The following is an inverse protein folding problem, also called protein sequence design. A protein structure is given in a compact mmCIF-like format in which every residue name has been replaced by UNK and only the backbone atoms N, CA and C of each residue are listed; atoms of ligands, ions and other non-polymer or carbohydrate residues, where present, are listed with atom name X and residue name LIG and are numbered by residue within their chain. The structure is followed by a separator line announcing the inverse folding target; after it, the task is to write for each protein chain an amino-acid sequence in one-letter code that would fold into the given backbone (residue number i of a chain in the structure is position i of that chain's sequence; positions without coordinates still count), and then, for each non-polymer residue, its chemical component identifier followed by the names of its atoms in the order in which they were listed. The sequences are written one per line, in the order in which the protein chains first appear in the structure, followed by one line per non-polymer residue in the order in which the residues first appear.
data_IF_093493621159
#
_entry.id   IF_093493621159
#
_cell.length_a   1.000
_cell.length_b   1.000
_cell.length_c   1.000
_cell.angle_alpha   90.00
_cell.angle_beta   90.00
_cell.angle_gamma   90.00
#
_symmetry.space_group_name_H-M   'P 1'
#
loop_
_entity.id
_entity.type
_entity.pdbx_description
1 polymer ?
#
# COMPACT_ATOMS: atom_id res chain seq x y z
N UNK A 1 -7.95 12.20 -18.70
CA UNK A 1 -8.62 12.09 -17.33
C UNK A 1 -9.74 11.74 -17.44
N UNK A 2 -10.14 10.45 -16.93
CA UNK A 2 -11.62 9.72 -16.80
C UNK A 2 -12.28 9.92 -15.20
N UNK A 3 -12.82 10.76 -15.06
CA UNK A 3 -13.59 10.53 -13.84
C UNK A 3 -14.26 9.54 -13.18
N UNK A 4 -13.95 8.93 -12.07
CA UNK A 4 -14.26 7.49 -11.22
C UNK A 4 -15.37 8.03 -10.50
N UNK A 5 -16.58 8.20 -11.14
CA UNK A 5 -17.88 8.16 -10.35
C UNK A 5 -18.56 7.25 -10.03
N UNK A 6 -18.16 6.38 -8.55
CA UNK A 6 -18.83 5.34 -8.90
C UNK A 6 -18.38 4.10 -7.72
N UNK A 7 -16.92 4.43 -7.50
CA UNK A 7 -16.34 3.53 -6.15
C UNK A 7 -16.77 4.18 -4.80
N UNK A 8 -17.31 2.91 -3.96
CA UNK A 8 -17.23 3.71 -2.74
C UNK A 8 -15.60 4.96 -1.92
N UNK A 9 -16.06 5.55 -1.51
CA UNK A 9 -14.50 6.65 -1.31
C UNK A 9 -13.63 6.12 -0.40
N UNK A 10 -13.90 4.94 -0.25
CA UNK A 10 -13.05 3.86 0.82
C UNK A 10 -11.72 3.66 -0.11
N UNK A 11 -12.39 3.31 -1.45
CA UNK A 11 -11.62 2.73 -2.01
C UNK A 11 -10.07 3.89 -2.64
N UNK A 12 -10.44 4.56 -2.72
CA UNK A 12 -9.36 6.11 -3.11
C UNK A 12 -8.41 6.37 -2.14
N UNK A 13 -8.70 6.26 -0.55
CA UNK A 13 -8.21 6.27 0.23
C UNK A 13 -7.00 5.07 0.39
N UNK A 14 -7.40 3.97 -0.12
CA UNK A 14 -6.12 3.17 -0.87
C UNK A 14 -5.11 3.77 -1.67
N UNK A 15 -5.74 4.33 -2.45
CA UNK A 15 -4.71 5.19 -3.70
C UNK A 15 -3.75 5.66 -2.68
N UNK A 16 -4.12 6.44 -2.40
CA UNK A 16 -3.13 7.36 -1.82
C UNK A 16 -1.80 6.85 -0.70
N UNK A 17 -2.10 5.90 0.34
CA UNK A 17 -1.36 5.39 1.30
C UNK A 17 -0.42 4.60 0.01
N UNK A 18 -0.28 4.16 -1.05
CA UNK A 18 0.27 3.06 -1.86
C UNK A 18 1.56 4.05 -2.43
N UNK A 19 1.79 5.34 -2.48
CA UNK A 19 2.59 6.71 -3.01
C UNK A 19 3.63 6.84 -1.92
N UNK A 20 3.35 6.98 -0.93
CA UNK A 20 4.28 7.16 0.41
C UNK A 20 5.00 6.24 0.52
N UNK A 21 4.85 4.88 0.80
CA UNK A 21 5.53 3.18 1.57
C UNK A 21 6.38 2.57 0.89
N UNK A 22 5.99 2.15 -0.29
CA UNK A 22 6.25 1.30 -1.33
C UNK A 22 7.67 1.44 -2.18
N UNK A 23 8.34 2.28 -1.34
CA UNK A 23 10.40 2.10 -1.75
C UNK A 23 10.79 2.29 -0.57
N UNK A 24 11.01 1.29 0.24
CA UNK A 24 12.08 0.77 1.29
C UNK A 24 12.64 -0.55 0.53
N UNK A 25 13.77 -0.36 -0.40
CA UNK A 25 14.57 -1.32 -0.48
C UNK A 25 15.00 -2.48 0.14
N UNK A 26 14.64 -3.44 0.28
CA UNK A 26 15.11 -4.68 0.95
C UNK A 26 14.46 -5.80 1.64
N UNK A 27 12.99 -5.93 1.43
CA UNK A 27 12.44 -7.31 2.29
C UNK A 27 11.34 -7.89 1.16
N UNK A 28 11.50 -9.15 1.32
CA UNK A 28 11.43 -10.34 0.71
C UNK A 28 9.66 -10.36 0.60
N UNK A 29 8.55 -9.27 1.77
CA UNK A 29 7.75 -9.93 1.55
C UNK A 29 6.56 -8.86 1.15
N UNK A 30 7.01 -7.61 0.65
CA UNK A 30 6.77 -6.86 0.31
C UNK A 30 6.30 -7.02 -1.35
N UNK A 31 6.94 -8.27 -2.22
CA UNK A 31 6.57 -8.74 -3.26
C UNK A 31 5.35 -9.20 -3.44
N UNK A 32 4.69 -10.23 -2.17
CA UNK A 32 3.44 -10.50 -2.18
C UNK A 32 2.11 -9.47 -2.17
N UNK A 33 2.14 -8.32 -1.63
CA UNK A 33 0.64 -7.76 -1.45
C UNK A 33 0.85 -6.49 -2.79
N UNK A 34 1.92 -6.41 -3.49
CA UNK A 34 2.07 -5.72 -4.54
C UNK A 34 1.89 -6.17 -5.32
N UNK A 35 1.99 -7.89 -5.80
CA UNK A 35 1.57 -8.51 -6.58
C UNK A 35 0.16 -8.57 -6.73
N UNK A 36 -0.66 -8.96 -5.32
CA UNK A 36 -1.54 -8.79 -5.19
C UNK A 36 -2.51 -7.65 -5.53
N UNK A 37 -2.40 -6.72 -5.30
CA UNK A 37 -2.60 -4.96 -5.48
C UNK A 37 -2.75 -4.87 -6.97
N UNK A 38 -1.48 -5.90 -8.11
CA UNK A 38 -1.53 -5.40 -9.29
C UNK A 38 -2.43 -6.38 -9.93
N UNK A 39 -2.43 -7.29 -9.57
CA UNK A 39 -3.57 -8.68 -10.03
C UNK A 39 -5.42 -7.79 -9.99
N UNK A 40 -4.95 -7.34 -8.49
CA UNK A 40 -6.93 -6.69 -8.47
C UNK A 40 -6.93 -5.27 -9.25
N UNK A 41 -5.90 -4.50 -9.41
CA UNK A 41 -6.03 -3.84 -10.75
C UNK A 41 -6.42 -4.32 -11.98
N UNK A 42 -5.60 -5.19 -12.54
CA UNK A 42 -6.08 -5.80 -13.92
C UNK A 42 -7.24 -6.12 -14.10
N UNK A 43 -7.74 -7.33 -12.79
CA UNK A 43 -9.11 -7.59 -13.29
C UNK A 43 -10.15 -6.75 -13.10
N UNK A 44 -9.84 -5.64 -12.23
CA UNK A 44 -10.96 -4.41 -12.39
C UNK A 44 -10.58 -4.18 -14.12
N UNK A 45 -9.67 -3.51 -14.01
CA UNK A 45 -9.21 -2.84 -15.54
C UNK A 45 -9.96 -3.77 -16.88
N UNK A 46 -9.92 -4.36 -16.76
CA UNK A 46 -10.08 -5.49 -18.04
C UNK A 46 -11.99 -5.77 -17.76
N UNK A 47 -12.58 -5.76 -16.15
CA UNK A 47 -13.87 -5.66 -16.06
C UNK A 47 -14.63 -4.51 -16.90
N UNK A 48 -14.28 -3.62 -16.52
CA UNK A 48 -14.66 -2.44 -16.76
C UNK A 48 -14.70 -1.55 -18.28
N UNK A 49 -13.18 -1.89 -18.98
CA UNK A 49 -12.77 -1.74 -20.08
C UNK A 49 -13.46 -2.89 -21.25
N UNK A 50 -13.89 -4.14 -20.68
CA UNK A 50 -14.41 -5.28 -21.77
C UNK A 50 -15.68 -4.38 -22.91
N UNK A 51 -17.02 -3.60 -22.33
CA UNK A 51 -17.73 -3.08 -23.31
C UNK A 51 -16.54 -2.31 -24.61
N UNK A 52 -15.91 -1.34 -24.32
CA UNK A 52 -14.94 -0.74 -25.21
C UNK A 52 -14.39 -1.17 -25.93
N UNK A 53 -13.68 -2.34 -25.55
CA UNK A 53 -12.79 -3.34 -26.14
C UNK A 53 -13.38 -3.99 -27.08
N UNK A 54 -14.85 -4.85 -26.95
CA UNK A 54 -15.05 -5.59 -27.36
C UNK A 54 -15.67 -4.78 -28.59
N UNK A 55 -15.99 -3.75 -28.63
CA UNK A 55 -16.44 -2.51 -29.77
C UNK A 55 -15.92 -2.14 -30.07
N UNK A 56 -14.52 -2.07 -30.05
CA UNK A 56 -13.42 -1.57 -30.53
C UNK A 56 -12.81 -2.72 -31.55
N UNK A 57 -13.20 -4.33 -31.46
CA UNK A 57 -12.57 -5.39 -31.95
C UNK A 57 -13.86 -5.46 -32.81
N UNK A 58 -14.71 -5.25 -32.76
CA UNK A 58 -16.29 -5.02 -34.04
C UNK A 58 -16.11 -4.63 -35.12
N UNK A 59 -15.56 -3.33 -35.01
CA UNK A 59 -15.42 -1.95 -35.44
C UNK A 59 -13.88 -2.13 -36.73
N UNK A 60 -12.90 -2.93 -36.05
CA UNK A 60 -12.00 -2.80 -36.87
C UNK A 60 -11.89 -4.13 -38.05
N UNK A 61 -11.27 -3.95 -39.30
CA UNK A 61 -11.07 -4.80 -39.84
C UNK A 61 -10.07 -5.61 -39.68
N UNK A 62 -9.03 -5.41 -39.15
CA UNK A 62 -8.01 -6.65 -38.68
C UNK A 62 -8.55 -6.45 -37.51
N UNK A 63 -9.42 -7.77 -37.42
CA UNK A 63 -9.90 -8.00 -35.58
C UNK A 63 -9.04 -8.75 -35.05
N UNK A 64 -8.19 -8.35 -34.20
CA UNK A 64 -6.87 -8.63 -33.25
C UNK A 64 -7.60 -8.94 -31.93
N UNK A 65 -7.12 -10.00 -31.52
CA UNK A 65 -7.71 -10.80 -30.19
C UNK A 65 -7.75 -10.11 -28.98
N UNK A 66 -8.68 -9.63 -28.26
CA UNK A 66 -8.88 -8.89 -27.13
C UNK A 66 -8.41 -9.98 -26.16
N UNK A 67 -7.21 -8.78 -25.68
CA UNK A 67 -6.71 -9.42 -23.92
C UNK A 67 -7.00 -8.59 -23.68
N UNK A 68 -8.07 -9.67 -22.68
CA UNK A 68 -9.04 -8.99 -21.42
C UNK A 68 -9.45 -10.14 -20.77
N UNK A 69 -9.64 -10.46 -19.84
CA UNK A 69 -9.89 -10.97 -18.19
C UNK A 69 -11.29 -12.06 -18.83
N UNK A 70 -12.23 -11.30 -19.05
CA UNK A 70 -13.75 -11.35 -19.65
C UNK A 70 -13.56 -12.19 -20.73
N UNK A 71 -12.96 -12.06 -21.93
CA UNK A 71 -12.41 -12.76 -22.94
C UNK A 71 -11.69 -14.05 -22.75
N UNK A 72 -11.16 -14.17 -22.06
CA UNK A 72 -10.12 -15.40 -21.57
C UNK A 72 -11.07 -16.88 -21.13
N UNK A 73 -12.37 -16.12 -20.14
CA UNK A 73 -12.61 -16.45 -19.32
C UNK A 73 -14.10 -17.41 -20.10
N UNK A 74 -14.92 -16.49 -21.56
CA UNK A 74 -15.85 -16.88 -22.08
C UNK A 74 -15.09 -18.02 -22.87
N UNK A 75 -13.46 -18.17 -23.84
CA UNK A 75 -13.07 -19.26 -24.51
C UNK A 75 -12.79 -20.47 -23.44
N UNK A 76 -11.69 -20.11 -22.80
CA UNK A 76 -11.66 -20.99 -21.44
C UNK A 76 -12.26 -22.57 -20.87
N UNK A 77 -14.06 -21.44 -20.64
CA UNK A 77 -14.82 -22.24 -20.12
C UNK A 77 -16.22 -22.43 -20.82
N UNK A 78 -16.01 -21.93 -22.06
CA UNK A 78 -17.12 -21.92 -22.69
C UNK A 78 -18.00 -21.22 -22.36
N UNK A 79 -18.00 -20.12 -21.53
CA UNK A 79 -19.46 -19.29 -20.96
C UNK A 79 -19.92 -18.34 -22.02
N UNK A 80 -21.22 -18.11 -21.47
CA UNK A 80 -21.67 -16.64 -21.95
C UNK A 80 -20.94 -15.48 -21.31
N UNK A 81 -21.33 -14.35 -21.81
CA UNK A 81 -20.60 -13.13 -21.50
C UNK A 81 -20.84 -12.70 -20.03
N UNK A 82 -21.87 -12.54 -19.66
CA UNK A 82 -22.66 -12.21 -18.30
C UNK A 82 -22.07 -13.39 -17.35
N UNK A 83 -21.63 -14.72 -17.54
CA UNK A 83 -21.37 -15.70 -16.19
C UNK A 83 -19.76 -15.61 -16.81
N UNK A 84 -19.01 -14.84 -17.45
CA UNK A 84 -17.16 -14.52 -17.44
C UNK A 84 -17.52 -13.60 -17.07
N UNK A 85 -18.28 -12.21 -17.40
CA UNK A 85 -18.18 -10.91 -16.40
C UNK A 85 -18.62 -11.35 -14.29
N UNK A 86 -19.32 -12.16 -14.52
CA UNK A 86 -19.83 -12.60 -12.80
C UNK A 86 -18.70 -13.41 -12.58
N UNK A 87 -17.96 -14.16 -13.14
CA UNK A 87 -16.62 -15.11 -12.71
C UNK A 87 -15.37 -14.26 -12.80
N UNK A 88 -15.25 -13.14 -13.59
CA UNK A 88 -14.07 -12.21 -13.08
C UNK A 88 -14.36 -11.30 -12.14
N UNK A 89 -15.52 -10.69 -11.83
CA UNK A 89 -15.70 -10.04 -10.71
C UNK A 89 -15.68 -10.92 -9.17
N UNK A 90 -16.28 -12.10 -9.33
CA UNK A 90 -15.97 -13.31 -7.92
C UNK A 90 -14.23 -12.82 -8.06
N UNK A 91 -13.82 -13.13 -8.89
CA UNK A 91 -12.19 -13.66 -9.49
C UNK A 91 -11.63 -12.42 -8.48
N UNK A 92 -12.17 -11.36 -8.77
CA UNK A 92 -11.66 -9.81 -8.42
C UNK A 92 -11.31 -9.68 -6.66
N UNK A 93 -13.21 -10.13 -6.59
CA UNK A 93 -13.37 -10.06 -4.70
C UNK A 93 -12.69 -10.96 -3.90
N UNK A 94 -12.58 -12.27 -4.54
CA UNK A 94 -11.43 -13.12 -3.67
C UNK A 94 -10.14 -12.94 -3.96
N UNK A 95 -9.73 -11.58 -4.92
CA UNK A 95 -8.22 -11.77 -4.60
C UNK A 95 -8.02 -10.51 -4.32
N UNK A 96 -9.16 -9.24 -3.84
CA UNK A 96 -9.15 -8.37 -2.76
C UNK A 96 -9.00 -8.70 -1.57
N UNK A 97 -10.07 -10.02 -1.10
CA UNK A 97 -9.74 -10.60 0.74
C UNK A 97 -8.47 -10.94 0.56
N UNK A 98 -7.64 -11.61 -0.88
CA UNK A 98 -6.42 -11.86 -0.36
C UNK A 98 -5.44 -10.95 -0.29
N UNK A 99 -5.30 -10.02 -0.91
CA UNK A 99 -5.05 -8.23 -0.72
C UNK A 99 -4.94 -8.01 1.19
N UNK A 100 -6.04 -7.99 1.10
CA UNK A 100 -6.67 -7.35 2.66
C UNK A 100 -5.56 -8.28 3.90
N UNK A 101 -5.59 -10.06 3.30
CA UNK A 101 -5.09 -10.15 4.43
C UNK A 101 -3.67 -10.17 4.29
N UNK A 102 -2.86 -10.53 3.23
CA UNK A 102 -1.72 -10.16 3.04
C UNK A 102 -1.26 -8.62 3.66
N UNK A 103 -2.05 -8.24 3.25
CA UNK A 103 -1.84 -6.09 4.08
C UNK A 103 -1.66 -6.09 5.40
N UNK A 104 -2.77 -7.18 5.96
CA UNK A 104 -2.81 -7.13 7.34
C UNK A 104 -1.50 -7.58 8.32
N UNK A 105 -1.06 -8.89 7.49
CA UNK A 105 0.12 -9.95 7.87
C UNK A 105 1.35 -8.96 7.99
N UNK A 106 1.39 -8.03 6.70
CA UNK A 106 2.78 -7.56 6.13
C UNK A 106 2.92 -6.02 7.43
N UNK A 107 1.72 -5.45 8.15
CA UNK A 107 1.62 -4.20 9.13
C UNK A 107 1.77 -5.53 10.58
N UNK A 108 1.53 -6.60 10.41
CA UNK A 108 1.79 -7.22 11.96
C UNK A 108 3.69 -6.96 11.88
N UNK A 109 4.02 -7.92 10.81
CA UNK A 109 5.30 -8.58 10.71
C UNK A 109 5.79 -7.05 11.46
N UNK A 110 5.82 -6.29 10.52
CA UNK A 110 6.26 -4.69 10.86
C UNK A 110 6.37 -4.44 12.01
N UNK A 111 5.40 -4.22 12.60
CA UNK A 111 5.18 -3.67 13.98
C UNK A 111 6.02 -4.67 15.21
N UNK A 112 6.10 -6.12 14.58
CA UNK A 112 6.78 -7.17 15.38
C UNK A 112 8.49 -6.97 15.36
N UNK A 113 8.90 -6.85 14.08
CA UNK A 113 10.00 -6.27 13.51
C UNK A 113 10.66 -4.34 14.75
N UNK A 114 9.86 -4.00 14.33
CA UNK A 114 9.80 -2.22 15.35
C UNK A 114 10.17 -2.72 16.64
N UNK A 115 9.41 -3.12 17.17
CA UNK A 115 9.45 -3.82 18.47
C UNK A 115 10.03 -4.45 18.83
N UNK A 116 10.98 -5.16 18.42
CA UNK A 116 11.82 -6.14 18.53
C UNK A 116 13.21 -5.17 18.73
N UNK A 117 13.28 -4.14 17.69
CA UNK A 117 14.21 -2.97 17.15
C UNK A 117 14.49 -2.31 18.37
N UNK A 118 13.19 -2.08 18.88
CA UNK A 118 13.09 -0.85 20.36
C UNK A 118 13.74 -2.09 21.38
N UNK A 119 13.26 -2.89 21.67
CA UNK A 119 13.85 -4.26 22.67
C UNK A 119 15.53 -4.07 22.73
N UNK A 120 16.07 -4.44 21.60
CA UNK A 120 17.20 -4.81 21.75
C UNK A 120 18.26 -3.26 21.81
N UNK A 121 18.13 -1.63 21.07
CA UNK A 121 17.81 -1.00 21.64
C UNK A 121 17.76 -0.71 23.18
N UNK A 122 17.08 -0.77 23.77
CA UNK A 122 16.75 -0.46 25.50
C UNK A 122 17.50 -1.47 26.04
N UNK A 123 17.63 -2.61 25.92
CA UNK A 123 18.63 -3.74 25.96
C UNK A 123 20.25 -3.60 26.32
N UNK A 124 20.77 -2.58 25.09
CA UNK A 124 21.90 -2.13 24.51
C UNK A 124 21.75 -0.61 25.43
N UNK A 125 20.81 0.06 25.59
CA UNK A 125 21.05 1.10 26.81
C UNK A 125 21.52 0.63 28.10
N UNK A 126 20.77 -0.48 28.62
CA UNK A 126 20.56 -0.95 29.78
C UNK A 126 22.29 -1.67 30.60
N UNK A 127 22.96 -2.23 28.93
CA UNK A 127 24.34 -2.71 29.73
C UNK A 127 25.38 -1.59 29.51
N UNK A 128 24.76 -0.59 28.37
CA UNK A 128 25.73 0.69 28.55
C UNK A 128 25.88 1.84 29.44
N UNK A 129 24.50 1.63 29.98
CA UNK A 129 24.22 2.69 31.45
C UNK A 129 24.69 2.34 32.72
N UNK A 130 25.16 1.06 32.83
CA UNK A 130 25.21 0.40 33.67
C UNK A 130 26.90 0.76 34.05
N UNK A 131 27.80 1.48 33.13
CA UNK A 131 29.39 1.56 33.27
C UNK A 131 29.29 2.99 33.49
N UNK A 132 28.45 4.01 33.58
CA UNK A 132 28.66 5.53 34.24
C UNK A 132 27.89 5.71 35.36
N UNK A 133 28.37 4.99 36.17
CA UNK A 133 28.37 5.46 37.95
C UNK A 133 30.20 5.54 38.33
N UNK A 134 30.28 6.42 37.91
CA UNK A 134 32.00 7.33 38.07
C UNK A 134 31.50 8.78 38.02
N UNK A 135 31.35 9.56 39.34
CA UNK A 135 31.16 10.82 39.45
C UNK A 135 31.63 11.86 38.57
N UNK A 136 30.75 12.05 37.68
CA UNK A 136 31.46 13.80 37.27
C UNK A 136 31.16 14.87 37.70
N UNK A 137 32.29 15.62 38.06
CA UNK A 137 31.63 16.84 38.62
C UNK A 137 31.79 17.80 37.75
N UNK A 138 30.35 18.13 37.51
CA UNK A 138 29.95 18.98 36.13
C UNK A 138 29.14 19.81 36.78
N UNK A 139 29.37 20.52 38.30
CA UNK A 139 28.61 21.93 38.66
C UNK A 139 29.06 23.10 37.65
N UNK A 140 28.67 24.35 37.40
CA UNK A 140 28.70 25.18 36.20
C UNK A 140 28.91 24.37 34.51
N UNK A 141 27.37 24.90 34.45
CA UNK A 141 26.94 25.58 33.40
C UNK A 141 26.01 26.43 33.51
N UNK A 142 26.05 27.60 33.84
CA UNK A 142 25.13 28.19 33.74
C UNK A 142 24.13 28.85 32.29
N UNK A 143 23.38 28.61 32.05
CA UNK A 143 22.78 29.01 30.21
C UNK A 143 22.39 30.73 30.87
N UNK A 144 23.18 31.21 30.11
CA UNK A 144 22.52 33.08 29.77
C UNK A 144 20.90 33.18 29.85
N UNK A 145 20.43 33.58 30.48
CA UNK A 145 18.87 33.87 30.21
C UNK A 145 18.66 34.93 29.26
N UNK A 146 17.82 34.47 28.11
CA UNK A 146 17.52 35.98 27.58
C UNK A 146 16.94 36.74 27.83
N UNK A 147 17.52 37.99 27.54
CA UNK A 147 17.31 39.61 27.96
C UNK A 147 15.49 39.62 27.42
N UNK A 148 14.74 40.12 27.69
CA UNK A 148 13.18 39.98 27.38
C UNK A 148 13.62 41.28 26.39
N UNK A 149 12.63 42.08 25.71
CA UNK A 149 12.63 43.13 24.91
C UNK A 149 12.10 43.86 26.13
N UNK A 150 12.60 45.58 26.63
CA UNK A 150 11.79 46.64 26.99
C UNK A 150 10.93 47.04 26.42
N UNK A 151 10.12 47.31 27.24
CA UNK A 151 9.13 47.76 27.04
C UNK A 151 8.81 49.33 26.89
N UNK A 152 8.35 50.14 25.94
CA UNK A 152 8.40 51.52 26.24
C UNK A 152 7.27 51.88 27.47
N UNK A 153 8.27 53.03 28.00
CA UNK A 153 7.91 53.65 29.00
C UNK A 153 6.78 55.17 28.42
N UNK A 154 5.55 55.57 29.12
CA UNK A 154 4.90 55.55 28.61
C UNK A 154 4.90 57.62 28.29
#
# INVERSE_FOLDING_TARGET
MLRYEGLPRDTCDGLLCIQDHFVRPGRSNDSTVAKLLMELFILHNDYYSWEKENDSCQTKENKLPISNAVTLFMKWHSMPIEEAKAAVKTAAVEREQQYLQAKEEFWEQQRSLDASASSKYKEMARHHGARCSRESPLEHFQFPVPRQPEQPTP
#
